data_IF_361173212856
#
_entry.id   IF_361173212856
#
_cell.length_a   1.000
_cell.length_b   1.000
_cell.length_c   1.000
_cell.angle_alpha   90.00
_cell.angle_beta   90.00
_cell.angle_gamma   90.00
#
_symmetry.space_group_name_H-M   'P 1'
#
loop_
_entity.id
_entity.type
_entity.pdbx_description
1 polymer ?
#
# COMPACT_ATOMS: atom_id res chain seq x y z
N UNK A 1 10.56 -2.23 14.54
CA UNK A 1 9.98 -1.26 13.72
C UNK A 1 9.51 -0.08 14.04
N UNK A 2 7.77 -0.31 14.87
CA UNK A 2 7.54 0.79 15.44
C UNK A 2 7.80 2.43 16.27
N UNK A 3 9.06 1.84 17.10
CA UNK A 3 9.72 3.35 17.65
C UNK A 3 11.09 3.49 16.64
N UNK A 4 11.67 3.22 15.71
CA UNK A 4 12.62 2.99 14.73
C UNK A 4 12.16 3.79 13.41
N UNK A 5 10.84 3.76 12.70
CA UNK A 5 10.79 4.01 11.44
C UNK A 5 10.22 5.24 11.68
N UNK A 6 10.44 6.35 12.46
CA UNK A 6 10.23 7.41 12.25
C UNK A 6 10.75 8.32 11.32
N UNK A 7 9.93 9.22 10.83
CA UNK A 7 10.97 10.21 9.59
C UNK A 7 12.25 10.94 9.83
N UNK A 8 12.22 11.36 10.86
CA UNK A 8 13.24 11.62 11.63
C UNK A 8 14.71 10.62 12.03
N UNK A 9 14.27 9.59 12.48
CA UNK A 9 15.48 8.69 12.19
C UNK A 9 15.41 7.80 10.62
N UNK A 10 14.51 7.57 9.86
CA UNK A 10 14.70 7.03 9.15
C UNK A 10 15.33 8.04 7.88
N UNK A 11 15.59 9.43 7.91
CA UNK A 11 15.97 10.29 7.47
C UNK A 11 17.56 10.36 7.80
N UNK A 12 17.96 10.04 8.87
CA UNK A 12 19.52 10.07 9.55
C UNK A 12 20.13 8.29 9.04
N UNK A 13 19.10 7.47 8.89
CA UNK A 13 19.79 6.32 8.59
C UNK A 13 19.65 5.99 7.20
N UNK A 14 18.78 6.48 6.34
CA UNK A 14 18.80 6.00 4.86
C UNK A 14 18.06 7.27 4.32
N UNK A 15 18.49 8.59 4.62
CA UNK A 15 18.19 9.54 3.84
C UNK A 15 18.97 9.96 2.35
N UNK A 16 19.91 9.11 2.09
CA UNK A 16 20.57 9.08 1.04
C UNK A 16 20.49 7.72 0.23
N UNK A 17 19.25 7.11 0.65
CA UNK A 17 18.79 6.04 0.10
C UNK A 17 18.15 6.45 -1.01
N UNK A 18 17.78 5.71 -2.01
CA UNK A 18 17.65 6.36 -3.28
C UNK A 18 15.81 5.51 -3.06
N UNK A 19 14.72 6.04 -3.29
CA UNK A 19 13.33 5.36 -2.88
C UNK A 19 13.09 5.53 -4.46
N UNK A 20 12.20 4.75 -5.15
CA UNK A 20 11.15 4.67 -6.05
C UNK A 20 10.03 5.10 -5.97
N UNK A 21 9.29 5.69 -6.39
CA UNK A 21 8.13 6.54 -6.46
C UNK A 21 6.93 6.08 -7.44
N UNK A 22 5.77 5.55 -6.81
CA UNK A 22 4.82 4.46 -7.62
C UNK A 22 4.31 5.55 -8.90
N UNK A 23 4.27 4.63 -9.52
CA UNK A 23 3.17 5.47 -11.43
C UNK A 23 4.37 6.27 -11.97
N UNK A 24 5.46 5.55 -12.00
CA UNK A 24 6.99 6.17 -12.62
C UNK A 24 7.24 7.65 -12.61
N UNK A 25 6.94 8.25 -11.30
CA UNK A 25 7.31 9.35 -10.35
C UNK A 25 8.62 9.30 -10.35
N UNK A 26 9.17 8.40 -10.68
CA UNK A 26 11.01 8.57 -10.73
C UNK A 26 11.60 7.73 -9.79
N UNK A 27 12.94 8.03 -9.04
CA UNK A 27 13.47 7.59 -8.04
C UNK A 27 14.03 9.08 -7.44
N UNK A 28 14.02 9.06 -6.00
CA UNK A 28 14.64 10.05 -5.09
C UNK A 28 15.12 9.73 -3.89
N UNK A 29 16.01 10.48 -3.39
CA UNK A 29 16.76 10.51 -1.70
C UNK A 29 16.07 10.44 -0.72
N UNK A 30 15.50 9.26 -0.07
CA UNK A 30 14.54 9.75 1.17
C UNK A 30 14.18 10.73 1.99
N UNK A 31 15.62 11.48 2.31
CA UNK A 31 15.61 12.48 3.07
C UNK A 31 15.09 13.70 2.04
N UNK A 32 15.19 13.76 0.79
CA UNK A 32 14.37 14.74 0.11
C UNK A 32 13.13 14.14 -0.11
N UNK A 33 12.26 13.22 -0.03
CA UNK A 33 10.92 12.84 0.02
C UNK A 33 10.32 12.96 1.23
N UNK A 34 11.14 12.72 2.04
CA UNK A 34 10.60 13.18 3.17
C UNK A 34 10.33 14.66 3.83
N UNK A 35 11.34 15.32 3.42
CA UNK A 35 11.49 16.97 3.35
C UNK A 35 10.16 17.61 2.10
N UNK A 36 9.75 16.63 1.22
CA UNK A 36 8.64 16.81 0.80
C UNK A 36 7.11 16.89 1.33
N UNK A 37 7.39 15.74 2.36
CA UNK A 37 6.22 15.41 3.20
C UNK A 37 6.51 16.78 4.52
N UNK A 38 7.01 16.84 4.58
CA UNK A 38 7.49 17.75 5.85
C UNK A 38 6.75 19.25 5.41
N UNK A 39 7.29 19.85 4.24
CA UNK A 39 6.69 21.13 3.60
C UNK A 39 5.44 20.94 3.18
N UNK A 40 4.56 20.03 3.53
CA UNK A 40 3.02 19.78 3.02
C UNK A 40 2.93 19.25 1.35
N UNK A 41 1.59 19.26 1.35
CA UNK A 41 1.73 18.30 -0.27
C UNK A 41 -0.36 18.58 -0.24
N UNK A 42 -0.64 19.63 0.44
CA UNK A 42 -2.24 19.92 0.22
C UNK A 42 -2.60 20.48 -1.21
N UNK A 43 -1.74 21.24 -1.86
CA UNK A 43 -1.58 21.45 -3.26
C UNK A 43 -2.14 20.73 -4.42
N UNK A 44 -1.48 19.10 -4.08
CA UNK A 44 -0.71 18.02 -5.27
C UNK A 44 -2.51 17.31 -5.03
N UNK A 45 -2.89 17.39 -5.93
CA UNK A 45 -4.28 16.12 -6.18
C UNK A 45 -3.96 14.90 -5.92
N UNK A 46 -2.16 14.79 -6.49
CA UNK A 46 -1.90 13.12 -6.40
C UNK A 46 -0.72 13.17 -5.66
N UNK A 47 -0.50 13.37 -4.50
CA UNK A 47 0.62 13.14 -3.78
C UNK A 47 1.52 12.12 -4.18
N UNK A 48 2.92 12.58 -4.04
CA UNK A 48 4.19 11.06 -4.33
C UNK A 48 4.23 10.37 -3.27
N UNK A 49 4.01 9.28 -3.81
CA UNK A 49 4.04 8.43 -3.06
C UNK A 49 5.27 6.87 -3.10
N UNK A 50 5.68 6.62 -2.22
CA UNK A 50 7.51 5.79 -1.95
C UNK A 50 6.35 4.46 -2.20
N UNK A 51 7.02 3.49 -3.10
CA UNK A 51 6.69 2.32 -3.06
C UNK A 51 7.76 1.83 -3.36
N UNK A 52 9.13 1.70 -3.01
CA UNK A 52 9.72 0.91 -2.65
C UNK A 52 10.19 -0.55 -2.81
N UNK A 53 10.11 -1.34 -3.29
CA UNK A 53 10.89 -2.89 -3.17
C UNK A 53 12.12 -3.10 -1.97
N UNK A 54 11.60 -3.57 -0.66
CA UNK A 54 12.18 -3.57 0.25
C UNK A 54 13.71 -4.09 -0.31
N UNK A 55 14.81 -3.53 -0.29
CA UNK A 55 16.51 -4.07 -0.89
C UNK A 55 17.25 -3.69 0.39
N UNK A 56 16.62 -3.21 1.42
CA UNK A 56 17.39 -3.02 2.84
C UNK A 56 17.55 -3.93 3.70
N UNK A 57 18.44 -4.93 3.83
CA UNK A 57 18.28 -6.08 5.20
C UNK A 57 18.01 -5.76 6.45
N UNK A 58 18.32 -4.60 7.33
CA UNK A 58 18.43 -4.09 7.85
C UNK A 58 17.22 -3.69 8.62
N UNK A 59 16.05 -2.92 7.88
CA UNK A 59 14.53 -2.81 7.68
C UNK A 59 13.83 -4.36 7.62
N UNK A 60 14.57 -4.67 6.69
CA UNK A 60 13.80 -6.22 6.61
C UNK A 60 13.58 -6.95 8.45
N UNK A 61 14.66 -7.21 8.81
CA UNK A 61 15.20 -7.70 10.13
C UNK A 61 14.05 -7.45 11.30
N UNK A 62 13.57 -5.91 11.25
CA UNK A 62 13.48 -4.98 12.37
C UNK A 62 11.58 -5.67 11.83
N UNK A 63 11.20 -5.52 10.75
CA UNK A 63 9.43 -6.70 11.38
C UNK A 63 9.46 -7.87 10.79
N UNK A 64 10.51 -8.56 10.30
CA UNK A 64 10.82 -10.06 10.65
C UNK A 64 10.34 -10.77 11.78
N UNK A 65 10.88 -10.42 12.74
CA UNK A 65 10.70 -11.16 14.12
C UNK A 65 9.18 -10.91 14.46
N UNK A 66 8.28 -9.97 14.12
CA UNK A 66 6.73 -10.00 14.33
C UNK A 66 6.12 -10.74 13.37
N UNK A 67 6.15 -10.55 12.10
CA UNK A 67 5.38 -11.15 10.87
C UNK A 67 5.70 -12.41 10.71
N UNK A 68 7.24 -12.98 10.78
CA UNK A 68 7.21 -14.28 10.97
C UNK A 68 6.46 -15.56 11.65
N UNK A 69 5.90 -15.03 12.57
CA UNK A 69 4.92 -15.85 13.92
C UNK A 69 4.24 -15.77 13.16
N UNK A 70 3.16 -15.01 12.11
CA UNK A 70 1.87 -14.52 11.87
C UNK A 70 1.49 -15.33 10.13
N UNK A 71 2.67 -14.97 9.70
CA UNK A 71 2.87 -15.08 7.97
C UNK A 71 3.86 -16.04 7.89
N UNK A 72 4.24 -17.16 8.32
CA UNK A 72 5.71 -18.16 8.50
C UNK A 72 5.34 -18.17 6.71
N UNK A 73 4.74 -18.91 6.41
CA UNK A 73 5.07 -19.37 4.57
C UNK A 73 5.24 -18.83 3.81
N UNK A 74 6.58 -18.67 3.18
CA UNK A 74 7.31 -17.96 1.99
C UNK A 74 7.40 -18.88 0.77
N UNK A 75 6.76 -19.55 0.07
CA UNK A 75 6.58 -20.42 -0.43
C UNK A 75 7.31 -19.86 -2.34
N UNK A 76 7.35 -18.23 -2.47
CA UNK A 76 7.95 -17.90 -3.43
C UNK A 76 9.73 -18.08 -3.11
N UNK A 77 10.28 -18.34 -2.41
CA UNK A 77 11.61 -18.45 -1.69
C UNK A 77 12.16 -19.90 -2.62
N UNK A 78 11.55 -21.05 -2.62
CA UNK A 78 11.88 -21.74 -3.48
C UNK A 78 12.17 -21.62 -5.08
N UNK A 79 11.60 -20.35 -5.82
CA UNK A 79 12.44 -19.85 -6.74
C UNK A 79 13.57 -19.72 -7.08
N UNK A 80 14.45 -18.78 -5.92
CA UNK A 80 15.37 -18.32 -5.58
C UNK A 80 15.79 -16.85 -7.14
N UNK A 81 17.05 -16.59 -6.10
CA UNK A 81 17.48 -15.56 -6.81
C UNK A 81 16.61 -14.42 -8.25
N UNK A 82 17.12 -14.50 -9.23
CA UNK A 82 16.50 -13.79 -10.00
C UNK A 82 14.99 -13.65 -10.04
N UNK A 83 14.63 -15.32 -10.49
CA UNK A 83 13.60 -16.12 -10.43
C UNK A 83 12.35 -15.42 -9.63
N UNK A 84 12.26 -15.16 -8.30
CA UNK A 84 11.73 -14.88 -7.35
C UNK A 84 11.10 -13.38 -7.63
N UNK A 85 9.72 -13.34 -7.93
CA UNK A 85 9.06 -11.68 -8.19
C UNK A 85 9.44 -10.94 -6.76
N UNK A 86 9.50 -9.89 -6.86
CA UNK A 86 9.72 -8.56 -5.49
C UNK A 86 8.36 -9.07 -4.76
N UNK A 87 8.10 -9.33 -3.38
CA UNK A 87 7.19 -9.73 -2.48
C UNK A 87 7.54 -8.93 -0.79
N UNK A 88 8.15 -7.50 -1.08
CA UNK A 88 7.84 -6.77 0.05
C UNK A 88 8.19 -5.30 -0.24
N UNK A 89 7.43 -4.69 0.48
CA UNK A 89 7.69 -3.25 -0.09
C UNK A 89 7.61 -2.11 0.88
N UNK A 90 8.48 -1.15 1.27
CA UNK A 90 8.59 0.16 2.18
C UNK A 90 7.72 1.37 1.59
N UNK A 91 6.63 1.83 2.33
CA UNK A 91 5.88 2.13 1.88
C UNK A 91 5.88 3.62 2.41
N UNK A 92 5.68 4.81 2.27
CA UNK A 92 5.37 6.41 2.59
C UNK A 92 4.81 7.27 1.94
N UNK A 93 3.94 7.66 2.44
CA UNK A 93 3.04 8.91 1.53
C UNK A 93 2.75 9.71 2.53
N UNK A 94 2.64 11.10 2.01
CA UNK A 94 2.01 12.42 2.96
C UNK A 94 0.36 11.69 2.51
N UNK A 95 -0.64 12.92 3.20
CA UNK A 95 -2.38 12.21 3.02
C UNK A 95 -2.71 12.40 1.70
N UNK A 96 -4.03 11.65 1.27
CA UNK A 96 -4.04 11.75 0.02
C UNK A 96 -3.62 10.64 -1.11
N UNK A 97 -2.44 10.36 -0.46
CA UNK A 97 -1.34 9.50 -1.78
C UNK A 97 -2.27 8.02 -1.13
N UNK A 98 -1.61 7.10 -1.97
CA UNK A 98 -2.61 5.95 -1.75
C UNK A 98 -1.77 4.72 -2.86
N UNK A 99 -2.76 3.89 -3.14
CA UNK A 99 -3.21 2.47 -3.53
C UNK A 99 -4.73 3.11 -4.50
N UNK A 100 -4.43 2.24 -5.58
CA UNK A 100 -5.82 2.37 -6.71
C UNK A 100 -5.87 0.57 -6.46
N UNK A 101 -7.16 0.46 -6.68
CA UNK A 101 -7.99 -0.80 -6.17
C UNK A 101 -7.01 -2.12 -7.16
N UNK A 102 -7.00 -2.88 -6.62
CA UNK A 102 -6.07 -3.91 -7.65
C UNK A 102 -6.53 -5.18 -6.92
N UNK A 103 -6.09 -6.30 -7.75
CA UNK A 103 -5.80 -7.68 -7.06
C UNK A 103 -4.16 -8.14 -6.94
N UNK A 104 -3.60 -8.13 -6.16
CA UNK A 104 -2.08 -8.36 -5.77
C UNK A 104 -1.90 -9.80 -7.28
N UNK A 105 -0.60 -9.63 -7.57
CA UNK A 105 -0.71 -10.49 -8.38
C UNK A 105 -0.48 -11.98 -7.99
N UNK A 106 0.18 -12.68 -9.31
CA UNK A 106 0.36 -14.08 -9.26
C UNK A 106 -0.76 -15.00 -7.77
N UNK A 107 -1.76 -13.96 -7.59
CA UNK A 107 -2.88 -15.33 -6.62
C UNK A 107 -2.16 -15.16 -5.45
N UNK A 108 -1.56 -14.25 -5.21
CA UNK A 108 -0.84 -14.04 -3.59
C UNK A 108 -2.15 -13.33 -2.83
N UNK A 109 -1.78 -13.71 -1.36
CA UNK A 109 -2.19 -13.02 -0.51
C UNK A 109 -1.29 -12.01 0.01
N UNK A 110 -1.49 -11.36 0.09
CA UNK A 110 -0.89 -10.21 1.25
C UNK A 110 -1.09 -9.78 2.78
N UNK A 111 -0.19 -9.20 3.17
CA UNK A 111 -0.14 -8.32 4.49
C UNK A 111 0.43 -7.37 4.73
N UNK A 112 -0.28 -6.02 5.10
CA UNK A 112 0.41 -4.46 5.72
C UNK A 112 0.20 -4.12 6.61
N UNK A 113 1.16 -4.18 7.07
CA UNK A 113 1.61 -3.52 8.73
C UNK A 113 1.96 -1.97 8.86
N UNK A 114 0.61 -1.27 9.64
CA UNK A 114 1.13 0.11 9.29
C UNK A 114 1.83 0.17 10.52
N UNK A 115 3.13 1.46 10.44
CA UNK A 115 3.82 1.55 11.72
C UNK A 115 3.69 3.10 12.26
N UNK A 116 3.27 4.01 11.33
CA UNK A 116 2.70 5.26 11.74
C UNK A 116 1.70 6.09 10.58
N UNK A 117 0.65 6.92 11.22
CA UNK A 117 -0.47 7.09 10.35
C UNK A 117 -1.73 6.40 10.52
N UNK A 118 -2.40 6.68 9.56
CA UNK A 118 -4.06 5.91 9.49
C UNK A 118 -4.06 5.26 8.04
N UNK A 119 -4.27 4.21 7.11
CA UNK A 119 -5.00 3.94 5.75
C UNK A 119 -6.52 3.73 5.73
N UNK A 120 -6.78 4.25 5.10
CA UNK A 120 -8.27 3.68 4.83
C UNK A 120 -8.63 3.07 3.39
N UNK A 121 -8.94 1.64 3.51
CA UNK A 121 -8.86 0.36 3.11
C UNK A 121 -10.31 0.46 2.16
N UNK A 122 -10.94 -0.56 1.22
CA UNK A 122 -11.96 -0.52 0.68
C UNK A 122 -11.31 -1.44 -0.28
N UNK A 123 -12.36 -3.07 0.15
CA UNK A 123 -11.79 -4.26 -0.08
C UNK A 123 -12.90 -4.62 -0.83
N UNK A 124 -13.18 -5.02 -2.09
CA UNK A 124 -14.01 -6.16 -2.59
C UNK A 124 -13.91 -7.34 -2.92
N UNK A 125 -14.87 -8.00 -2.09
CA UNK A 125 -14.88 -9.92 -2.88
C UNK A 125 -15.06 -9.83 -4.07
N UNK A 126 -14.57 -10.74 -4.77
CA UNK A 126 -14.95 -10.92 -6.49
C UNK A 126 -15.58 -11.37 -6.72
N UNK A 127 -16.89 -12.06 -6.12
CA UNK A 127 -17.88 -12.18 -6.40
C UNK A 127 -18.93 -11.20 -6.79
N UNK A 128 -18.57 -10.16 -5.78
CA UNK A 128 -19.52 -9.07 -7.00
C UNK A 128 -19.45 -8.45 -8.24
N UNK A 129 -18.10 -8.83 -8.70
CA UNK A 129 -17.38 -8.58 -10.13
C UNK A 129 -18.52 -10.17 -10.92
N UNK A 130 -18.38 -11.39 -10.44
CA UNK A 130 -18.88 -12.41 -11.18
C UNK A 130 -20.20 -12.34 -11.31
N UNK A 131 -21.02 -11.52 -10.11
CA UNK A 131 -22.05 -11.52 -10.06
C UNK A 131 -22.85 -10.22 -11.03
N UNK A 132 -22.28 -9.43 -11.54
CA UNK A 132 -22.72 -8.18 -12.56
C UNK A 132 -22.79 -7.14 -11.86
N UNK A 133 -22.56 -7.18 -10.71
CA UNK A 133 -23.46 -6.18 -9.66
C UNK A 133 -22.33 -4.73 -9.49
N UNK A 134 -21.47 -4.52 -9.97
CA UNK A 134 -20.00 -3.62 -10.05
C UNK A 134 -19.54 -4.23 -11.31
N UNK A 135 -19.01 -3.11 -11.87
CA UNK A 135 -17.49 -3.41 -13.07
C UNK A 135 -15.94 -3.15 -12.14
N UNK A 136 -14.60 -3.63 -13.23
CA UNK A 136 -13.59 -3.32 -12.73
C UNK A 136 -13.60 -1.62 -12.70
N UNK A 137 -14.21 -0.80 -13.96
CA UNK A 137 -14.29 0.54 -14.33
C UNK A 137 -14.88 1.15 -12.51
N UNK A 138 -16.08 0.69 -12.25
CA UNK A 138 -16.47 1.12 -10.93
C UNK A 138 -14.96 1.16 -9.52
N UNK A 139 -14.23 0.35 -9.74
CA UNK A 139 -12.80 0.13 -8.69
C UNK A 139 -12.20 1.19 -9.19
N UNK A 140 -12.00 1.55 -10.50
CA UNK A 140 -10.69 2.85 -11.02
C UNK A 140 -10.88 3.83 -10.96
N UNK A 141 -9.97 4.28 -10.30
CA UNK A 141 -10.16 6.14 -10.60
C UNK A 141 -10.26 6.57 -11.71
N UNK A 142 -10.04 5.78 -12.70
CA UNK A 142 -9.71 6.40 -14.40
C UNK A 142 -8.82 7.87 -14.04
N UNK A 143 -9.55 8.91 -14.82
CA UNK A 143 -8.91 10.00 -15.09
C UNK A 143 -9.10 10.88 -13.71
N UNK A 144 -9.57 10.61 -12.31
CA UNK A 144 -9.82 11.07 -11.32
C UNK A 144 -8.35 10.62 -10.66
N UNK A 145 -8.29 11.93 -9.59
CA UNK A 145 -6.95 11.30 -8.64
C UNK A 145 -8.07 10.32 -7.53
N UNK A 146 -7.10 9.44 -6.53
CA UNK A 146 -7.30 8.95 -5.84
C UNK A 146 -8.20 9.27 -4.87
N UNK A 147 -8.24 10.09 -4.46
CA UNK A 147 -8.94 10.85 -3.46
C UNK A 147 -10.57 11.88 -3.96
N UNK A 148 -9.97 11.97 -5.24
CA UNK A 148 -11.14 12.54 -5.73
C UNK A 148 -12.45 10.68 -5.91
N UNK A 149 -11.57 9.71 -6.33
CA UNK A 149 -12.42 8.62 -6.66
C UNK A 149 -13.03 8.21 -5.08
N UNK A 150 -12.60 8.29 -3.89
CA UNK A 150 -12.95 8.56 -2.77
C UNK A 150 -13.70 9.09 -2.33
N UNK A 151 -14.13 10.10 -2.81
CA UNK A 151 -15.21 11.15 -2.71
C UNK A 151 -16.17 10.71 -3.58
N UNK A 152 -16.69 10.79 -4.68
CA UNK A 152 -17.26 10.59 -5.43
C UNK A 152 -17.41 9.09 -5.95
N UNK A 153 -16.63 8.32 -6.42
CA UNK A 153 -16.34 7.03 -6.74
C UNK A 153 -16.87 6.26 -5.96
N UNK A 154 -16.24 6.31 -4.72
CA UNK A 154 -16.97 5.15 -3.37
C UNK A 154 -18.17 5.07 -2.71
N UNK A 155 -19.02 6.60 -2.53
CA UNK A 155 -20.04 6.44 -2.47
C UNK A 155 -21.45 6.16 -3.70
N UNK A 156 -20.31 6.19 -4.67
CA UNK A 156 -21.59 5.65 -6.00
C UNK A 156 -21.13 3.70 -6.17
N UNK A 157 -19.83 3.34 -5.88
CA UNK A 157 -20.08 2.08 -5.70
C UNK A 157 -20.64 1.36 -4.48
N UNK A 158 -20.79 2.23 -3.40
CA UNK A 158 -21.61 1.50 -2.09
C UNK A 158 -23.22 1.16 -2.48
N UNK A 159 -23.62 2.30 -3.66
CA UNK A 159 -25.09 2.27 -4.07
C UNK A 159 -25.16 1.07 -4.68
N UNK A 160 -24.10 0.48 -5.40
CA UNK A 160 -24.16 -0.31 -6.20
C UNK A 160 -23.89 -2.18 -5.74
N UNK A 161 -22.90 -2.15 -5.05
CA UNK A 161 -22.66 -3.26 -4.37
C UNK A 161 -23.53 -3.32 -2.94
N UNK A 162 -23.60 -4.81 -2.66
CA UNK A 162 -24.34 -5.00 -1.44
C UNK A 162 -23.21 -5.43 -0.45
N UNK A 163 -23.55 -4.80 0.94
CA UNK A 163 -22.51 -4.50 2.41
C UNK A 163 -21.98 -5.65 2.20
N UNK A 164 -22.77 -7.27 1.76
CA UNK A 164 -21.75 -8.27 2.49
C UNK A 164 -20.28 -8.45 1.19
N UNK A 165 -20.45 -7.68 0.36
CA UNK A 165 -19.03 -7.59 -0.33
C UNK A 165 -18.58 -6.82 -0.43
N UNK A 166 -18.76 -5.97 0.39
CA UNK A 166 -18.09 -4.30 0.37
C UNK A 166 -17.34 -4.08 1.73
N UNK A 167 -16.50 -4.37 2.01
CA UNK A 167 -15.47 -4.40 3.09
C UNK A 167 -14.72 -3.04 3.59
N UNK A 168 -15.26 -1.69 4.29
CA UNK A 168 -14.41 -0.74 4.31
C UNK A 168 -13.77 -1.12 6.03
N UNK A 169 -12.35 -0.58 6.07
CA UNK A 169 -11.50 -0.35 7.03
C UNK A 169 -10.76 0.90 7.16
N UNK A 170 -10.81 1.17 8.67
CA UNK A 170 -9.53 2.43 8.71
C UNK A 170 -8.67 1.62 9.41
N UNK A 171 -7.33 1.51 8.96
CA UNK A 171 -6.01 0.64 9.81
C UNK A 171 -5.68 1.52 10.60
N UNK A 172 -5.47 1.55 11.88
CA UNK A 172 -4.67 2.49 12.88
C UNK A 172 -3.13 1.85 12.81
N UNK A 173 -2.28 2.85 13.63
CA UNK A 173 -1.40 2.67 13.77
C UNK A 173 -1.02 1.27 14.91
N UNK A 174 0.20 0.25 14.33
CA UNK A 174 -0.10 -0.69 14.96
C UNK A 174 -0.70 -1.84 14.47
N UNK A 175 -1.97 -2.11 13.79
CA UNK A 175 -2.42 -2.97 13.24
C UNK A 175 -1.94 -3.58 11.87
N UNK A 176 -2.03 -4.75 11.64
CA UNK A 176 -1.65 -5.04 10.79
C UNK A 176 -2.81 -6.26 9.28
N UNK A 177 -3.01 -5.47 8.89
CA UNK A 177 -4.07 -5.97 7.54
C UNK A 177 -3.67 -7.54 7.03
N UNK A 178 -4.62 -8.42 6.81
CA UNK A 178 -4.19 -9.47 5.70
C UNK A 178 -5.52 -8.81 4.76
N UNK A 179 -4.88 -9.76 3.47
CA UNK A 179 -5.65 -9.28 2.48
C UNK A 179 -5.38 -10.79 1.54
N UNK A 180 -6.61 -11.53 1.83
CA UNK A 180 -6.79 -12.95 0.98
C UNK A 180 -6.60 -12.54 -0.71
N UNK A 181 -5.90 -13.66 -1.28
CA UNK A 181 -5.87 -13.79 -2.59
C UNK A 181 -7.15 -13.64 -3.09
N UNK A 182 -6.96 -12.68 -4.66
CA UNK A 182 -8.31 -12.34 -5.41
C UNK A 182 -9.13 -11.32 -4.94
N UNK A 183 -9.16 -11.00 -3.71
CA UNK A 183 -9.72 -9.46 -3.07
C UNK A 183 -9.15 -8.61 -3.63
N UNK A 184 -10.18 -7.08 -4.17
CA UNK A 184 -9.85 -6.31 -4.83
C UNK A 184 -9.46 -4.99 -4.06
#
# INVERSE_FOLDING_TARGET
AATEWTPGKLARRFGSSIVRLKGGGGSVPLAEFLGYMHRGSDWDASPRYVFEPVAWPELAREYDATVSGVFPHDFFRLLGGKARPAYRWFLVGPRRSGSQAHVDPDGTSAWNALLSGRKYWVLLDPAALEQGAVSEEDLKPGARSLAEWFREGLPALRRKCRPEHLWEHLQERGDVMYVPAGVW
#
